data_IF_538700626505
#
_entry.id   IF_538700626505
#
_cell.length_a   1.000
_cell.length_b   1.000
_cell.length_c   1.000
_cell.angle_alpha   90.00
_cell.angle_beta   90.00
_cell.angle_gamma   90.00
#
_symmetry.space_group_name_H-M   'P 1'
#
loop_
_entity.id
_entity.type
_entity.pdbx_description
1 polymer ?
#
# COMPACT_ATOMS: atom_id res chain seq x y z
N UNK A 1 -29.78 -23.37 -9.57
CA UNK A 1 -29.90 -22.21 -10.73
C UNK A 1 -28.03 -22.09 -11.27
N UNK A 2 -27.46 -22.18 -11.97
CA UNK A 2 -26.56 -21.58 -12.38
C UNK A 2 -26.90 -20.03 -12.67
N UNK A 3 -26.11 -18.66 -11.99
CA UNK A 3 -26.48 -17.60 -12.25
C UNK A 3 -26.42 -17.23 -13.80
N UNK A 4 -27.31 -16.62 -14.31
CA UNK A 4 -27.29 -16.14 -15.45
C UNK A 4 -25.71 -15.54 -16.12
N UNK A 5 -25.06 -15.84 -16.54
CA UNK A 5 -23.51 -14.76 -16.97
C UNK A 5 -24.13 -13.92 -17.77
N UNK A 6 -23.63 -12.83 -18.43
CA UNK A 6 -24.05 -11.67 -18.44
C UNK A 6 -22.62 -11.02 -18.73
N UNK A 7 -22.30 -10.25 -20.14
CA UNK A 7 -20.97 -9.61 -19.54
C UNK A 7 -21.37 -7.88 -19.88
N UNK A 8 -20.78 -7.05 -18.76
CA UNK A 8 -21.12 -5.81 -18.60
C UNK A 8 -19.73 -5.13 -19.12
N UNK A 9 -19.97 -3.82 -18.69
CA UNK A 9 -18.73 -2.94 -19.52
C UNK A 9 -17.78 -2.53 -18.01
N UNK A 10 -17.07 -2.44 -17.93
CA UNK A 10 -15.95 -2.32 -17.00
C UNK A 10 -15.10 -1.20 -17.28
N UNK A 11 -14.85 -1.00 -18.79
CA UNK A 11 -14.51 0.09 -18.53
C UNK A 11 -14.42 0.70 -20.47
N UNK A 12 -14.11 2.41 -20.48
CA UNK A 12 -13.89 2.57 -22.04
C UNK A 12 -12.56 3.66 -22.07
N UNK A 13 -11.86 3.47 -22.75
CA UNK A 13 -10.85 4.47 -23.51
C UNK A 13 -11.24 5.10 -24.35
N UNK A 14 -10.83 6.91 -24.14
CA UNK A 14 -11.43 7.93 -25.11
C UNK A 14 -10.89 7.49 -26.63
N UNK A 15 -9.73 6.32 -26.81
CA UNK A 15 -10.24 5.82 -28.45
C UNK A 15 -11.02 4.87 -28.61
N UNK A 16 -12.43 4.54 -28.07
CA UNK A 16 -13.38 3.40 -28.41
C UNK A 16 -12.99 2.18 -27.93
N UNK A 17 -11.91 2.14 -27.32
CA UNK A 17 -11.61 0.47 -26.69
C UNK A 17 -12.50 0.25 -25.61
N UNK A 18 -13.23 -1.43 -25.50
CA UNK A 18 -14.08 -1.22 -24.38
C UNK A 18 -13.55 -2.52 -24.40
N UNK A 19 -13.73 -2.34 -22.32
CA UNK A 19 -13.20 -3.76 -21.29
C UNK A 19 -14.09 -3.98 -21.28
N UNK A 20 -15.09 -5.52 -21.47
CA UNK A 20 -16.24 -5.85 -20.63
C UNK A 20 -15.27 -7.13 -19.96
N UNK A 21 -16.68 -7.94 -19.18
CA UNK A 21 -16.49 -8.92 -18.14
C UNK A 21 -18.09 -9.33 -18.04
N UNK A 22 -17.65 -10.97 -17.70
CA UNK A 22 -18.50 -11.37 -17.23
C UNK A 22 -18.81 -11.63 -15.89
N UNK A 23 -19.99 -11.41 -15.11
CA UNK A 23 -20.95 -11.11 -13.85
C UNK A 23 -21.56 -12.64 -13.84
N UNK A 24 -21.88 -13.30 -12.49
CA UNK A 24 -20.82 -12.76 -11.29
C UNK A 24 -19.47 -13.17 -11.44
N UNK A 25 -18.78 -12.08 -10.62
CA UNK A 25 -17.23 -12.48 -10.80
C UNK A 25 -17.28 -14.01 -10.14
N UNK A 26 -15.82 -14.97 -10.75
CA UNK A 26 -15.73 -16.38 -10.44
C UNK A 26 -14.47 -16.32 -9.82
N UNK A 27 -14.04 -16.89 -8.56
CA UNK A 27 -13.07 -17.65 -8.54
C UNK A 27 -12.77 -19.17 -8.58
N UNK A 28 -11.75 -19.14 -9.31
CA UNK A 28 -11.45 -20.99 -9.07
C UNK A 28 -10.25 -21.44 -8.16
N UNK A 29 -10.28 -20.79 -7.71
CA UNK A 29 -9.01 -20.89 -6.64
C UNK A 29 -9.71 -20.75 -4.90
N UNK A 30 -9.31 -21.27 -3.97
CA UNK A 30 -10.07 -20.60 -2.55
C UNK A 30 -8.77 -19.77 -1.99
N UNK A 31 -9.43 -18.32 -1.95
CA UNK A 31 -8.11 -17.67 -1.10
C UNK A 31 -7.91 -18.05 0.10
N UNK A 32 -9.07 -18.69 0.74
CA UNK A 32 -8.67 -19.03 2.14
C UNK A 32 -7.45 -20.62 2.15
N UNK A 33 -7.39 -20.86 1.56
CA UNK A 33 -6.33 -22.44 0.99
C UNK A 33 -5.26 -21.93 0.36
N UNK A 34 -5.19 -20.76 -0.47
CA UNK A 34 -3.98 -19.97 -0.76
C UNK A 34 -3.41 -19.38 0.72
N UNK A 35 -4.33 -18.49 1.09
CA UNK A 35 -3.33 -18.20 2.91
C UNK A 35 -3.21 -19.37 3.48
N UNK A 36 -3.50 -20.17 3.93
CA UNK A 36 -2.42 -21.47 4.47
C UNK A 36 -1.06 -22.05 3.94
N UNK A 37 -1.33 -21.91 2.37
CA UNK A 37 -0.49 -22.20 2.13
C UNK A 37 0.84 -21.42 1.62
N UNK A 38 0.31 -19.92 2.03
CA UNK A 38 1.58 -18.85 2.35
C UNK A 38 1.79 -18.42 3.55
N UNK A 39 1.34 -19.81 4.66
CA UNK A 39 1.60 -19.52 5.98
C UNK A 39 1.00 -18.32 6.71
N UNK A 40 0.02 -17.37 6.45
CA UNK A 40 -0.39 -15.71 6.66
C UNK A 40 -1.31 -16.42 7.40
N UNK A 41 -1.62 -15.40 8.52
CA UNK A 41 -2.30 -15.26 9.64
C UNK A 41 -3.77 -15.53 9.55
N UNK A 42 -4.44 -16.04 10.39
CA UNK A 42 -5.69 -16.72 10.35
C UNK A 42 -6.59 -15.54 10.16
N UNK A 43 -6.16 -14.21 11.14
CA UNK A 43 -6.92 -13.08 11.27
C UNK A 43 -7.17 -11.96 9.99
N UNK A 44 -6.27 -12.39 8.64
CA UNK A 44 -6.57 -11.57 7.40
C UNK A 44 -8.33 -12.15 6.91
N UNK A 45 -8.91 -10.42 6.91
CA UNK A 45 -9.75 -10.48 6.47
C UNK A 45 -9.86 -10.85 4.87
N UNK A 46 -10.88 -12.29 4.56
CA UNK A 46 -11.14 -11.86 2.86
C UNK A 46 -12.22 -11.44 2.42
N UNK A 47 -13.06 -10.60 3.36
CA UNK A 47 -14.52 -10.06 2.18
C UNK A 47 -13.98 -9.01 1.53
N UNK A 48 -12.75 -8.87 1.99
CA UNK A 48 -12.33 -7.52 0.99
C UNK A 48 -11.60 -8.30 -0.89
N UNK A 49 -11.95 -7.69 -1.35
CA UNK A 49 -12.03 -8.43 -3.03
C UNK A 49 -10.28 -7.70 -3.41
N UNK A 50 -10.06 -6.89 -2.89
CA UNK A 50 -8.28 -6.47 -2.97
C UNK A 50 -7.68 -7.27 -2.25
N UNK A 51 -7.85 -7.49 -0.66
CA UNK A 51 -6.65 -8.50 -0.63
C UNK A 51 -6.67 -10.29 -0.96
N UNK A 52 -8.31 -10.57 -1.75
CA UNK A 52 -8.11 -11.94 -2.22
C UNK A 52 -7.22 -12.12 -3.68
N UNK A 53 -7.34 -11.02 -4.24
CA UNK A 53 -6.42 -10.81 -5.49
C UNK A 53 -5.16 -10.29 -4.94
N UNK A 54 -4.43 -10.18 -4.00
CA UNK A 54 -3.13 -9.64 -3.17
C UNK A 54 -2.84 -10.88 -2.63
N UNK A 55 -3.76 -11.95 -2.25
CA UNK A 55 -2.66 -13.19 -2.04
C UNK A 55 -2.87 -14.20 -3.15
N UNK A 56 -3.82 -14.13 -4.20
CA UNK A 56 -3.67 -14.57 -5.31
C UNK A 56 -2.42 -14.38 -6.14
N UNK A 57 -2.00 -13.16 -6.54
CA UNK A 57 -0.82 -12.48 -6.78
C UNK A 57 0.25 -12.94 -6.17
N UNK A 58 0.49 -13.05 -4.90
CA UNK A 58 1.65 -13.53 -4.23
C UNK A 58 1.75 -14.91 -4.39
N UNK A 59 0.77 -15.90 -4.66
CA UNK A 59 0.88 -17.14 -4.35
C UNK A 59 0.96 -18.35 -5.92
N UNK A 60 0.79 -17.05 -6.93
CA UNK A 60 1.13 -17.63 -8.31
C UNK A 60 2.23 -16.87 -8.74
N UNK A 61 2.70 -15.64 -8.05
CA UNK A 61 4.25 -15.23 -8.40
C UNK A 61 5.22 -16.57 -7.65
N UNK A 62 5.06 -17.15 -6.63
CA UNK A 62 5.87 -18.00 -6.13
C UNK A 62 5.67 -19.26 -7.04
N UNK A 63 4.97 -20.01 -7.52
CA UNK A 63 4.32 -20.72 -8.34
C UNK A 63 4.97 -20.76 -9.51
N UNK A 64 5.11 -19.20 -10.10
CA UNK A 64 5.07 -18.46 -11.13
C UNK A 64 6.28 -19.77 -12.46
N UNK A 65 7.38 -20.54 -11.84
CA UNK A 65 7.88 -21.47 -12.56
C UNK A 65 7.08 -22.38 -13.14
N UNK A 66 5.59 -23.23 -12.64
CA UNK A 66 4.96 -24.31 -12.97
C UNK A 66 4.14 -23.42 -14.00
N UNK A 67 3.84 -22.41 -13.96
CA UNK A 67 2.59 -21.72 -14.92
C UNK A 67 2.94 -22.22 -15.99
N UNK A 68 4.10 -22.58 -16.87
CA UNK A 68 3.49 -22.68 -18.09
C UNK A 68 3.76 -24.14 -18.80
N UNK A 69 3.96 -24.89 -17.92
CA UNK A 69 3.50 -26.27 -18.16
C UNK A 69 1.67 -26.46 -17.59
N UNK A 70 1.41 -25.69 -16.75
CA UNK A 70 -0.23 -25.79 -16.47
C UNK A 70 -1.36 -24.92 -17.43
N UNK A 71 -0.46 -23.90 -17.88
CA UNK A 71 -1.64 -23.36 -18.58
C UNK A 71 -0.66 -22.62 -20.09
N UNK A 72 -0.23 -23.42 -20.84
CA UNK A 72 0.78 -22.97 -22.16
C UNK A 72 -0.46 -21.56 -22.92
N UNK A 73 -1.24 -22.26 -23.05
CA UNK A 73 -2.42 -21.85 -23.66
C UNK A 73 -2.78 -20.31 -23.34
N UNK A 74 -3.31 -20.46 -22.36
CA UNK A 74 -3.39 -18.89 -21.35
C UNK A 74 -1.98 -17.98 -21.65
N UNK A 75 -1.05 -18.34 -21.73
CA UNK A 75 -0.42 -17.36 -21.22
C UNK A 75 0.36 -17.04 -22.56
N UNK A 76 -0.30 -18.00 -23.63
CA UNK A 76 0.56 -17.73 -24.90
C UNK A 76 -0.96 -16.20 -25.84
N UNK A 77 -2.14 -16.76 -24.74
CA UNK A 77 -3.64 -15.93 -25.33
C UNK A 77 -3.18 -14.73 -25.19
N UNK A 78 -2.90 -14.26 -23.73
CA UNK A 78 -2.79 -13.05 -22.61
C UNK A 78 -1.55 -12.51 -23.23
N UNK A 79 -0.39 -13.15 -23.08
CA UNK A 79 1.03 -12.19 -23.23
C UNK A 79 1.67 -12.37 -24.83
N UNK A 80 1.18 -13.03 -25.72
CA UNK A 80 1.66 -13.38 -26.87
C UNK A 80 3.47 -14.30 -27.19
N UNK A 81 4.30 -13.87 -27.74
CA UNK A 81 5.46 -14.62 -27.25
C UNK A 81 6.12 -14.13 -25.95
N UNK A 82 5.94 -13.10 -25.14
CA UNK A 82 6.52 -13.01 -23.78
C UNK A 82 6.13 -14.39 -23.30
N UNK A 83 6.71 -14.30 -21.80
CA UNK A 83 7.06 -15.29 -20.84
C UNK A 83 6.87 -14.69 -19.70
N UNK A 84 6.26 -15.29 -18.38
CA UNK A 84 5.85 -14.99 -17.15
C UNK A 84 7.66 -15.56 -16.60
N UNK A 85 7.46 -16.50 -15.89
CA UNK A 85 9.26 -16.72 -15.52
C UNK A 85 9.14 -18.19 -15.31
N UNK A 86 10.63 -18.85 -15.65
CA UNK A 86 10.78 -20.19 -15.40
C UNK A 86 10.91 -20.61 -13.76
N UNK A 87 11.15 -19.42 -13.14
CA UNK A 87 11.61 -19.34 -11.58
C UNK A 87 10.77 -18.53 -10.84
N UNK A 88 10.32 -18.89 -9.59
CA UNK A 88 9.50 -17.69 -8.38
C UNK A 88 9.93 -16.40 -8.50
N UNK A 89 8.73 -15.54 -8.82
CA UNK A 89 8.71 -14.05 -8.84
C UNK A 89 8.68 -14.04 -7.24
N UNK A 90 9.95 -12.71 -6.71
CA UNK A 90 9.93 -12.02 -5.55
C UNK A 90 8.64 -11.13 -5.99
N UNK A 91 7.17 -10.85 -4.84
CA UNK A 91 6.73 -9.44 -4.84
C UNK A 91 6.33 -9.06 -3.35
N UNK A 92 6.20 -8.15 -3.13
CA UNK A 92 6.24 -7.79 -1.84
C UNK A 92 4.83 -6.54 -1.91
N UNK A 93 3.83 -6.84 -0.70
CA UNK A 93 3.15 -6.01 -0.58
C UNK A 93 3.98 -4.63 0.19
N UNK A 94 3.18 -3.47 -0.13
CA UNK A 94 3.16 -2.25 0.80
C UNK A 94 1.92 -2.06 0.67
N UNK A 95 1.52 -0.56 1.75
CA UNK A 95 0.41 -0.13 1.92
C UNK A 95 -0.59 -0.66 2.91
N UNK A 96 -1.99 -0.46 2.37
CA UNK A 96 -2.96 -1.09 3.40
C UNK A 96 -3.04 -2.58 3.35
N UNK A 97 -2.73 -3.45 2.15
CA UNK A 97 -2.54 -4.62 2.06
C UNK A 97 -1.22 -5.34 3.36
N UNK A 98 -0.05 -4.75 3.29
CA UNK A 98 0.47 -5.17 4.36
C UNK A 98 -0.01 -5.00 5.87
N UNK A 99 -0.09 -3.71 5.91
CA UNK A 99 -1.15 -3.86 7.36
C UNK A 99 -2.11 -4.39 7.82
N UNK A 100 -2.91 -4.98 7.01
CA UNK A 100 -3.98 -6.32 7.10
C UNK A 100 -2.94 -7.30 7.48
N UNK A 101 -2.24 -7.45 6.87
CA UNK A 101 -1.14 -8.77 6.84
C UNK A 101 -0.80 -9.52 8.58
N UNK A 102 0.31 -7.94 8.68
CA UNK A 102 0.72 -8.09 10.05
C UNK A 102 -0.57 -7.65 10.86
N UNK A 103 -1.23 -6.70 11.46
CA UNK A 103 -1.65 -6.01 12.26
C UNK A 103 -3.19 -6.44 12.64
N UNK A 104 -3.32 -7.32 13.73
CA UNK A 104 -4.61 -8.20 13.86
C UNK A 104 -5.88 -7.38 14.46
N UNK A 105 -5.47 -5.77 14.74
CA UNK A 105 -6.17 -4.74 15.10
C UNK A 105 -6.99 -3.79 13.83
N UNK A 106 -6.08 -4.18 12.76
CA UNK A 106 -6.85 -3.81 10.99
C UNK A 106 -7.84 -4.47 10.62
N UNK A 107 -7.96 -5.92 10.83
CA UNK A 107 -8.96 -6.71 10.48
C UNK A 107 -9.94 -6.74 11.38
N UNK A 108 -10.03 -6.73 12.85
CA UNK A 108 -11.14 -6.54 14.01
C UNK A 108 -12.41 -5.55 13.84
N UNK A 109 -13.30 -6.60 13.66
CA UNK A 109 -14.42 -5.52 13.52
C UNK A 109 -14.96 -4.52 15.19
N UNK A 110 -15.06 -3.77 14.50
CA UNK A 110 -15.27 -2.74 15.65
C UNK A 110 -14.13 -2.21 16.40
N UNK A 111 -13.01 -2.55 15.82
CA UNK A 111 -11.65 -1.80 15.96
C UNK A 111 -11.53 -0.37 15.50
N UNK A 112 -10.96 0.50 16.02
CA UNK A 112 -10.90 2.01 15.83
C UNK A 112 -9.47 2.04 14.66
N UNK A 113 -8.67 1.15 14.41
CA UNK A 113 -7.85 0.74 13.23
C UNK A 113 -8.05 0.33 12.15
N UNK A 114 -9.69 -0.55 12.42
CA UNK A 114 -9.94 -1.14 10.95
C UNK A 114 -10.48 -0.22 9.96
N UNK A 115 -9.76 -0.45 8.73
CA UNK A 115 -10.33 0.25 7.27
C UNK A 115 -10.32 -0.35 6.21
N UNK A 116 -11.52 0.36 5.51
CA UNK A 116 -11.62 -0.90 4.39
C UNK A 116 -10.52 -0.84 3.76
N UNK A 117 -9.96 -2.05 2.97
CA UNK A 117 -8.75 -1.76 2.00
C UNK A 117 -9.05 -1.80 0.37
N UNK A 118 -8.92 -0.91 -0.44
CA UNK A 118 -9.45 -0.21 -1.27
C UNK A 118 -8.56 -0.92 -2.52
N UNK A 119 -7.22 -0.81 -2.77
CA UNK A 119 -6.04 -1.19 -3.56
C UNK A 119 -5.13 -2.49 -3.04
N UNK A 120 -4.35 -2.52 -3.96
CA UNK A 120 -3.45 -3.43 -3.51
C UNK A 120 -1.86 -2.71 -4.47
N UNK A 121 -1.25 -3.15 -3.29
CA UNK A 121 0.21 -1.95 -3.66
C UNK A 121 1.46 -3.12 -3.63
N UNK A 122 1.69 -3.28 -4.80
CA UNK A 122 3.07 -4.26 -5.38
C UNK A 122 4.21 -3.42 -5.63
N UNK A 123 5.32 -4.23 -4.67
CA UNK A 123 6.49 -3.95 -5.45
C UNK A 123 7.57 -4.82 -5.76
N UNK A 124 7.98 -5.19 -6.48
CA UNK A 124 9.52 -6.37 -7.03
C UNK A 124 10.79 -6.17 -7.14
N UNK A 125 11.37 -6.17 -8.11
CA UNK A 125 12.73 -5.66 -8.46
C UNK A 125 12.60 -5.40 -9.89
N UNK A 126 13.63 -4.81 -10.24
CA UNK A 126 13.81 -3.94 -11.77
C UNK A 126 12.98 -4.90 -12.79
N UNK A 127 14.43 -5.95 -12.50
CA UNK A 127 14.49 -7.08 -13.12
C UNK A 127 13.04 -7.71 -13.72
N UNK A 128 12.53 -8.19 -12.58
CA UNK A 128 11.17 -9.01 -12.73
C UNK A 128 10.45 -7.85 -13.14
N UNK A 129 9.85 -7.06 -13.05
CA UNK A 129 8.85 -5.90 -12.83
C UNK A 129 8.16 -6.27 -14.24
N UNK A 130 9.06 -6.37 -15.23
CA UNK A 130 8.15 -6.87 -16.58
C UNK A 130 7.31 -8.05 -17.27
N UNK A 131 7.88 -9.16 -15.97
CA UNK A 131 7.42 -10.72 -15.77
C UNK A 131 6.08 -10.46 -14.92
N UNK A 132 6.39 -9.58 -13.84
CA UNK A 132 5.26 -9.79 -12.64
C UNK A 132 4.02 -8.95 -13.12
N UNK A 133 4.28 -8.32 -14.30
CA UNK A 133 2.77 -7.62 -14.45
C UNK A 133 2.23 -8.16 -15.64
N UNK A 134 3.63 -8.87 -16.89
CA UNK A 134 2.63 -10.41 -17.38
C UNK A 134 1.87 -11.44 -16.43
N UNK A 135 2.73 -11.51 -15.20
CA UNK A 135 1.45 -12.78 -14.83
C UNK A 135 0.39 -12.10 -14.41
N UNK A 136 0.10 -11.21 -13.70
CA UNK A 136 -1.01 -10.30 -13.35
C UNK A 136 -2.14 -10.19 -14.53
N UNK A 137 -1.20 -10.22 -15.68
CA UNK A 137 -2.51 -9.58 -17.25
C UNK A 137 -2.89 -11.40 -17.50
N UNK A 138 -2.29 -12.88 -16.94
CA UNK A 138 -2.54 -13.83 -16.94
C UNK A 138 -3.62 -14.45 -15.73
N UNK A 139 -3.78 -13.72 -15.12
CA UNK A 139 -4.04 -13.95 -13.16
C UNK A 139 -6.49 -14.63 -13.70
N UNK A 140 -6.82 -13.70 -14.04
CA UNK A 140 -8.41 -13.53 -14.42
C UNK A 140 -8.51 -14.94 -15.51
N UNK A 141 -7.48 -15.20 -16.45
CA UNK A 141 -7.70 -16.34 -17.28
C UNK A 141 -7.59 -17.61 -16.57
N UNK A 142 -6.26 -17.60 -15.59
CA UNK A 142 -6.14 -18.93 -15.03
C UNK A 142 -7.31 -19.01 -13.68
N UNK A 143 -7.13 -18.32 -13.26
CA UNK A 143 -7.90 -18.75 -11.87
C UNK A 143 -9.24 -17.44 -11.61
N UNK A 144 -9.91 -16.91 -12.93
CA UNK A 144 -11.00 -16.39 -12.35
C UNK A 144 -11.50 -15.16 -12.51
N UNK A 145 -12.60 -14.60 -12.76
CA UNK A 145 -12.69 -13.36 -13.34
C UNK A 145 -12.25 -12.51 -12.48
N UNK A 146 -12.62 -12.88 -11.30
CA UNK A 146 -12.59 -12.04 -9.82
C UNK A 146 -11.00 -11.35 -9.97
N UNK A 147 -9.60 -11.67 -10.66
CA UNK A 147 -8.30 -11.69 -10.50
C UNK A 147 -7.86 -10.89 -12.11
N UNK A 148 -9.00 -10.63 -12.58
CA UNK A 148 -8.92 -9.95 -14.03
C UNK A 148 -7.79 -8.77 -13.91
N UNK A 149 -6.65 -9.01 -14.50
CA UNK A 149 -5.76 -7.57 -14.89
C UNK A 149 -5.82 -7.03 -16.01
N UNK A 150 -5.81 -5.84 -15.88
CA UNK A 150 -5.75 -5.50 -17.51
C UNK A 150 -4.57 -3.96 -18.29
N UNK A 151 -4.10 -3.92 -19.55
CA UNK A 151 -3.66 -2.30 -19.66
C UNK A 151 -4.46 -1.78 -20.70
N UNK A 152 -4.95 -0.84 -20.92
CA UNK A 152 -5.42 0.25 -21.80
C UNK A 152 -3.92 0.99 -22.57
N UNK A 153 -4.13 1.73 -23.93
CA UNK A 153 -2.65 1.95 -24.43
C UNK A 153 -2.32 2.99 -23.52
N UNK A 154 -3.27 4.06 -22.70
CA UNK A 154 -2.75 4.99 -21.67
C UNK A 154 -2.01 4.48 -20.60
N UNK A 155 -1.73 3.19 -20.33
CA UNK A 155 -1.04 2.55 -19.09
C UNK A 155 -0.18 1.49 -19.66
N UNK A 156 -0.11 1.32 -21.10
CA UNK A 156 0.93 0.99 -21.75
C UNK A 156 2.42 2.13 -21.98
N UNK A 157 1.71 3.34 -22.62
CA UNK A 157 2.72 4.18 -23.33
C UNK A 157 2.76 5.17 -21.15
N UNK A 158 2.53 4.88 -20.38
CA UNK A 158 3.08 5.43 -18.98
C UNK A 158 3.96 4.75 -18.37
N UNK A 159 3.67 3.11 -18.66
CA UNK A 159 4.68 2.32 -18.15
C UNK A 159 6.07 2.34 -18.94
N UNK A 160 6.29 2.67 -20.41
CA UNK A 160 6.88 2.63 -21.19
C UNK A 160 7.94 4.03 -21.03
N UNK A 161 7.19 4.75 -20.37
CA UNK A 161 7.72 6.26 -19.79
C UNK A 161 8.48 6.22 -18.93
N UNK A 162 8.43 5.35 -17.91
CA UNK A 162 9.24 5.01 -16.51
C UNK A 162 10.61 4.05 -16.43
N UNK A 163 10.35 3.68 -17.77
CA UNK A 163 11.44 2.76 -18.02
C UNK A 163 12.03 1.71 -16.99
N UNK A 164 10.86 0.91 -16.97
CA UNK A 164 10.73 -0.33 -15.73
C UNK A 164 10.86 0.22 -14.38
N UNK A 165 11.11 1.31 -14.22
CA UNK A 165 10.64 1.93 -12.54
C UNK A 165 9.17 1.51 -11.91
N UNK A 166 7.98 1.68 -12.88
CA UNK A 166 7.20 1.55 -12.49
C UNK A 166 6.01 1.04 -13.43
N UNK A 167 5.35 0.00 -13.32
CA UNK A 167 4.23 -0.51 -14.07
C UNK A 167 2.49 -0.20 -13.81
N UNK A 168 2.10 0.08 -14.93
CA UNK A 168 0.42 0.35 -14.45
C UNK A 168 -0.23 -0.77 -14.63
N UNK A 169 -1.19 -1.56 -14.47
CA UNK A 169 -1.96 -1.94 -14.41
C UNK A 169 -3.43 -2.08 -14.02
N UNK A 170 -4.66 -1.95 -14.53
CA UNK A 170 -5.78 -1.83 -14.00
C UNK A 170 -6.46 -3.15 -13.30
N UNK A 171 -6.92 -3.22 -12.19
CA UNK A 171 -7.85 -4.53 -11.57
C UNK A 171 -9.05 -4.27 -10.93
N UNK A 172 -9.88 -5.12 -10.90
CA UNK A 172 -11.71 -4.54 -10.05
C UNK A 172 -10.80 -4.81 -9.13
N UNK A 173 -11.72 -3.28 -8.20
CA UNK A 173 -10.77 -2.85 -6.94
C UNK A 173 -12.54 -2.97 -5.83
N UNK A 174 -13.38 -3.03 -6.66
CA UNK A 174 -15.00 -3.18 -5.60
C UNK A 174 -15.65 -3.17 -6.76
N UNK A 175 -16.82 -3.20 -6.09
CA UNK A 175 -18.51 -4.16 -6.73
C UNK A 175 -19.39 -3.05 -5.83
N UNK A 176 -19.92 -2.16 -7.08
CA UNK A 176 -20.64 -1.15 -6.79
C UNK A 176 -22.00 -1.70 -6.22
N UNK A 177 -23.03 -0.77 -5.78
CA UNK A 177 -24.31 -0.79 -5.05
C UNK A 177 -25.17 -1.55 -6.18
N UNK A 178 -24.91 -1.64 -7.51
CA UNK A 178 -25.80 -2.72 -8.25
C UNK A 178 -25.36 -3.62 -8.66
N UNK A 179 -23.85 -4.54 -8.32
CA UNK A 179 -23.10 -5.18 -8.33
C UNK A 179 -22.50 -5.70 -9.16
N UNK A 180 -21.94 -4.28 -9.94
CA UNK A 180 -20.97 -4.44 -11.32
C UNK A 180 -19.25 -3.95 -10.60
N UNK A 181 -18.59 -4.58 -11.23
CA UNK A 181 -17.50 -4.80 -11.17
C UNK A 181 -17.04 -2.96 -11.04
N UNK A 182 -16.28 -2.48 -10.30
CA UNK A 182 -15.37 -1.43 -10.56
C UNK A 182 -13.93 -1.59 -10.90
N UNK A 183 -13.04 -1.08 -11.94
CA UNK A 183 -11.80 -0.86 -12.33
C UNK A 183 -11.51 0.23 -11.86
N UNK A 184 -9.82 0.04 -10.94
CA UNK A 184 -9.27 0.85 -10.81
C UNK A 184 -7.68 0.90 -11.23
N UNK A 185 -6.75 1.59 -10.40
CA UNK A 185 -5.30 1.53 -11.24
C UNK A 185 -4.48 1.19 -10.26
N UNK A 186 -3.67 -0.18 -10.47
CA UNK A 186 -2.40 -1.13 -9.95
C UNK A 186 -1.58 -0.19 -10.30
N UNK A 187 -0.35 -0.08 -9.58
CA UNK A 187 1.02 0.60 -9.52
C UNK A 187 1.93 -0.81 -9.37
N UNK A 188 2.51 -1.26 -10.07
CA UNK A 188 4.15 -2.11 -9.44
C UNK A 188 5.24 -1.69 -9.54
N UNK A 189 5.78 -0.70 -8.43
CA UNK A 189 6.89 -0.24 -7.91
C UNK A 189 7.85 -1.07 -8.35
N UNK A 190 9.65 -0.78 -8.29
CA UNK A 190 10.28 -1.52 -8.44
C UNK A 190 11.60 -1.10 -7.88
N UNK A 191 12.12 -1.42 -6.71
CA UNK A 191 13.87 -1.44 -6.10
C UNK A 191 13.13 -0.14 -5.15
N UNK A 192 12.37 0.44 -5.04
CA UNK A 192 12.71 1.55 -4.07
C UNK A 192 10.90 2.30 -4.36
N UNK A 193 10.51 2.94 -3.04
CA UNK A 193 9.00 3.68 -3.15
C UNK A 193 9.34 5.18 -3.18
N UNK A 194 9.24 6.18 -4.20
CA UNK A 194 9.40 7.13 -4.54
C UNK A 194 8.42 8.19 -4.29
N UNK A 195 7.87 8.35 -3.60
CA UNK A 195 6.86 9.57 -2.85
C UNK A 195 7.47 10.64 -2.66
N UNK A 196 7.10 11.11 -1.35
CA UNK A 196 7.50 12.57 -0.62
C UNK A 196 9.05 12.47 -0.23
N UNK A 197 9.39 11.01 0.15
CA UNK A 197 11.00 10.64 0.25
C UNK A 197 10.91 9.72 -0.29
N UNK A 198 12.18 8.93 -0.49
CA UNK A 198 12.56 7.68 -0.94
C UNK A 198 13.08 6.98 0.03
N UNK A 199 12.09 5.84 -0.17
CA UNK A 199 12.35 4.43 0.61
C UNK A 199 12.98 3.45 -0.35
N UNK A 200 14.46 2.80 0.16
CA UNK A 200 15.07 1.56 -0.48
C UNK A 200 14.49 0.55 0.24
N UNK A 201 13.83 -0.58 -0.94
CA UNK A 201 13.49 -1.78 -0.61
C UNK A 201 14.22 -3.01 -0.95
N UNK A 202 15.16 -2.95 -1.54
CA UNK A 202 16.26 -3.49 -2.26
C UNK A 202 16.42 -4.92 -1.27
N UNK A 203 16.86 -4.04 0.32
CA UNK A 203 17.31 -5.33 0.96
C UNK A 203 16.39 -6.31 1.39
N UNK A 204 14.56 -5.66 1.58
CA UNK A 204 14.01 -6.82 1.62
C UNK A 204 13.79 -7.62 0.13
N UNK A 205 13.60 -7.21 -0.89
CA UNK A 205 13.54 -8.09 -2.27
C UNK A 205 14.54 -8.87 -2.89
N UNK A 206 15.64 -8.81 -1.58
CA UNK A 206 17.05 -9.65 -1.45
C UNK A 206 17.01 -11.01 -0.54
N UNK A 207 15.93 -10.75 0.40
CA UNK A 207 15.78 -12.27 1.31
C UNK A 207 14.24 -13.04 0.45
N UNK A 208 13.60 -13.83 1.06
CA UNK A 208 13.34 -15.11 1.15
C UNK A 208 11.41 -14.17 1.27
N UNK A 209 11.06 -13.82 0.76
CA UNK A 209 9.89 -13.00 0.90
C UNK A 209 8.87 -13.54 2.02
N UNK A 210 9.10 -14.75 2.11
CA UNK A 210 8.60 -15.43 3.32
C UNK A 210 8.91 -14.40 4.88
N UNK A 211 9.85 -14.19 5.33
CA UNK A 211 10.66 -13.70 6.46
C UNK A 211 9.68 -12.48 6.58
N UNK A 212 9.35 -11.87 5.63
CA UNK A 212 8.58 -10.31 5.88
C UNK A 212 7.11 -10.75 5.69
N UNK A 213 6.36 -11.62 5.92
CA UNK A 213 5.29 -12.27 5.04
C UNK A 213 4.55 -11.72 3.87
N UNK A 214 5.54 -11.64 2.79
CA UNK A 214 5.28 -11.17 1.48
C UNK A 214 4.94 -9.24 1.99
N UNK A 215 5.68 -8.24 2.79
CA UNK A 215 5.65 -7.68 2.30
C UNK A 215 6.74 -6.73 2.67
N UNK A 216 7.03 -5.26 2.70
CA UNK A 216 8.09 -4.32 2.49
C UNK A 216 8.84 -4.69 4.27
N UNK A 217 8.01 -5.68 5.14
CA UNK A 217 8.77 -5.30 6.36
C UNK A 217 7.85 -4.46 7.22
N UNK A 218 8.05 -4.49 8.15
CA UNK A 218 7.18 -3.33 9.63
C UNK A 218 8.13 -2.41 9.31
N UNK A 219 9.64 -1.69 9.82
CA UNK A 219 10.41 -0.67 9.55
C UNK A 219 9.53 0.27 8.44
N UNK A 220 9.68 -0.39 7.23
CA UNK A 220 9.39 0.13 5.93
C UNK A 220 7.42 0.50 5.54
N UNK A 221 7.24 -0.27 6.29
CA UNK A 221 5.71 -0.26 6.29
C UNK A 221 5.34 1.19 6.66
N UNK A 222 6.09 1.14 8.73
CA UNK A 222 5.90 2.42 9.30
C UNK A 222 6.04 3.32 8.34
N UNK A 223 7.57 3.80 7.94
CA UNK A 223 8.30 4.89 7.01
C UNK A 223 7.78 5.27 6.14
N UNK A 224 6.83 4.10 5.51
CA UNK A 224 5.92 4.50 4.41
C UNK A 224 4.96 5.52 4.11
N UNK A 225 4.29 5.35 5.31
CA UNK A 225 3.33 6.80 5.93
C UNK A 225 3.44 7.25 6.88
N UNK A 226 4.76 7.92 7.58
CA UNK A 226 5.13 8.67 8.37
C UNK A 226 6.43 9.71 7.27
N UNK A 227 6.18 9.39 6.08
CA UNK A 227 6.63 10.04 4.81
C UNK A 227 6.14 11.01 4.74
N UNK A 228 4.16 11.05 4.84
CA UNK A 228 3.41 11.72 4.62
C UNK A 228 3.83 12.66 4.84
N UNK A 229 3.82 13.97 4.32
CA UNK A 229 3.99 15.60 4.67
C UNK A 229 3.81 16.94 2.50
N UNK A 230 2.60 17.55 3.39
CA UNK A 230 2.59 18.40 2.26
C UNK A 230 2.54 20.15 2.65
N UNK A 231 2.73 21.16 2.18
CA UNK A 231 2.34 22.17 2.25
C UNK A 231 1.09 22.88 1.68
N UNK A 232 0.20 23.92 2.33
CA UNK A 232 -0.64 24.38 1.59
C UNK A 232 -0.70 26.17 2.52
N UNK A 233 -1.63 26.90 1.14
CA UNK A 233 -1.85 28.52 1.81
C UNK A 233 -2.86 28.35 3.32
N UNK A 234 -2.34 29.70 3.90
CA UNK A 234 -3.18 29.54 5.42
C UNK A 234 -4.55 29.34 5.45
N UNK A 235 -4.67 30.34 4.14
CA UNK A 235 -6.37 30.39 3.39
C UNK A 235 -7.03 28.93 4.20
N UNK A 236 -6.54 27.74 3.71
CA UNK A 236 -7.13 25.94 4.07
C UNK A 236 -7.24 25.95 5.20
N UNK A 237 -7.11 26.93 6.36
CA UNK A 237 -7.07 26.70 7.62
C UNK A 237 -8.45 26.61 8.26
N UNK A 238 -9.32 27.28 8.11
CA UNK A 238 -11.03 27.63 8.10
C UNK A 238 -11.47 26.12 7.36
N UNK A 239 -11.24 25.84 6.43
CA UNK A 239 -11.75 24.60 6.08
C UNK A 239 -11.74 22.90 6.40
N UNK A 240 -10.17 23.20 6.82
CA UNK A 240 -9.53 22.21 7.85
C UNK A 240 -9.78 21.78 9.14
N UNK A 241 -10.26 23.16 9.20
CA UNK A 241 -11.26 23.21 11.16
C UNK A 241 -12.78 22.81 10.66
N UNK A 242 -13.91 23.05 9.86
CA UNK A 242 -14.98 22.74 9.45
C UNK A 242 -14.82 20.76 9.17
N UNK A 243 -14.18 20.66 8.27
CA UNK A 243 -13.96 18.84 7.94
C UNK A 243 -12.72 18.26 9.05
N UNK A 244 -13.01 18.91 10.26
CA UNK A 244 -12.17 18.54 11.99
C UNK A 244 -10.79 17.45 11.38
N UNK A 245 -9.94 18.26 10.49
CA UNK A 245 -8.84 17.74 10.01
C UNK A 245 -7.67 18.52 10.79
N UNK A 246 -7.85 19.40 11.88
CA UNK A 246 -6.63 20.05 12.27
C UNK A 246 -6.10 19.35 12.83
N UNK A 247 -6.10 18.18 13.31
CA UNK A 247 -5.22 16.98 14.04
C UNK A 247 -4.04 17.00 13.13
N UNK A 248 -4.42 17.36 11.74
CA UNK A 248 -2.97 16.90 10.90
C UNK A 248 -2.07 18.13 10.68
N UNK A 249 -2.19 19.18 11.04
CA UNK A 249 -1.30 20.19 11.30
C UNK A 249 -0.05 19.99 12.09
N UNK A 250 1.27 20.49 11.42
CA UNK A 250 2.49 19.66 12.17
C UNK A 250 2.79 20.80 13.02
N UNK A 251 3.47 21.06 13.74
CA UNK A 251 4.60 21.62 14.71
C UNK A 251 5.43 22.73 14.14
N UNK A 252 6.02 22.49 13.02
CA UNK A 252 6.96 22.75 12.20
C UNK A 252 6.86 24.30 11.74
N UNK A 253 5.53 24.67 11.88
CA UNK A 253 4.97 26.01 11.02
C UNK A 253 5.98 26.99 11.45
N UNK A 254 6.47 27.12 12.76
CA UNK A 254 7.27 28.67 12.97
C UNK A 254 8.21 28.71 12.79
N UNK A 255 9.11 27.68 11.83
CA UNK A 255 10.48 27.79 11.45
C UNK A 255 10.44 27.50 9.92
N UNK A 256 8.47 27.66 9.27
CA UNK A 256 8.48 27.25 7.64
C UNK A 256 7.40 28.24 7.00
N UNK A 257 7.89 28.50 5.87
CA UNK A 257 7.04 29.70 5.23
C UNK A 257 5.78 30.26 6.04
N UNK A 258 5.87 31.49 6.70
CA UNK A 258 4.54 32.08 7.35
C UNK A 258 3.59 32.26 6.37
N UNK A 259 3.54 31.83 5.21
CA UNK A 259 1.99 32.21 4.86
C UNK A 259 1.35 30.74 4.20
N UNK A 260 2.21 29.93 4.90
CA UNK A 260 1.56 28.36 4.66
C UNK A 260 1.63 27.47 5.67
N UNK A 261 0.63 26.64 5.78
CA UNK A 261 0.91 25.33 6.94
C UNK A 261 1.36 23.96 6.04
N UNK A 262 2.08 23.38 7.19
CA UNK A 262 2.81 21.98 6.73
C UNK A 262 1.60 21.36 7.48
N UNK A 263 1.30 19.99 6.51
CA UNK A 263 0.16 18.83 7.28
C UNK A 263 0.92 17.69 7.01
N UNK A 264 0.52 16.65 7.78
CA UNK A 264 0.80 15.22 7.97
C UNK A 264 -0.10 14.56 7.32
N UNK A 265 -0.33 13.33 7.90
CA UNK A 265 -0.68 12.27 7.73
C UNK A 265 -2.25 11.95 7.63
N UNK A 266 -2.64 11.48 6.74
CA UNK A 266 -4.26 11.58 6.30
C UNK A 266 -4.86 10.35 7.28
N UNK A 267 -5.98 10.18 8.23
CA UNK A 267 -6.68 9.29 8.54
C UNK A 267 -6.71 8.03 8.65
N UNK A 268 -6.30 7.65 7.31
CA UNK A 268 -6.12 6.40 6.99
C UNK A 268 -4.45 5.94 7.22
N UNK A 269 -3.34 6.85 7.28
CA UNK A 269 -2.15 6.47 7.21
C UNK A 269 -1.61 6.63 8.79
N UNK A 270 -2.43 7.95 9.12
CA UNK A 270 -2.37 7.76 11.53
C UNK A 270 -3.45 6.13 11.65
N UNK A 271 -4.28 5.77 10.84
CA UNK A 271 -4.98 4.35 11.86
C UNK A 271 -3.77 3.50 11.21
N UNK A 272 -3.28 3.18 10.14
CA UNK A 272 -2.04 2.19 9.73
C UNK A 272 -1.11 2.31 10.97
N UNK A 273 -0.32 3.44 11.06
CA UNK A 273 0.54 3.58 12.15
C UNK A 273 0.12 3.51 13.85
N UNK A 274 -1.06 3.76 13.78
CA UNK A 274 -1.63 2.88 15.19
C UNK A 274 -1.73 1.99 15.27
N UNK A 275 -2.15 1.17 14.02
CA UNK A 275 -2.61 -0.20 14.53
C UNK A 275 -1.14 -0.70 14.43
N UNK A 276 -0.20 -0.55 13.88
CA UNK A 276 1.44 -1.54 13.51
C UNK A 276 1.87 -1.16 15.08
N UNK A 277 2.02 -0.08 15.27
CA UNK A 277 2.17 0.41 16.68
C UNK A 277 1.29 0.08 18.23
N UNK A 278 0.13 -0.31 17.85
CA UNK A 278 -0.37 -0.71 18.55
C UNK A 278 0.17 -2.87 18.66
N UNK A 279 -0.13 -3.35 17.92
CA UNK A 279 0.14 -5.09 17.54
C UNK A 279 1.48 -5.03 17.99
N UNK A 280 2.49 -4.26 16.97
CA UNK A 280 4.12 -5.09 17.32
C UNK A 280 4.64 -3.72 18.31
N UNK A 281 5.70 -4.62 19.17
CA UNK A 281 6.44 -3.92 20.08
C UNK A 281 7.60 -3.26 19.62
N UNK A 282 8.21 -2.45 20.31
CA UNK A 282 9.71 -2.01 19.66
C UNK A 282 10.90 -3.04 20.16
N UNK A 283 12.01 -3.41 19.27
CA UNK A 283 12.85 -4.31 18.99
C UNK A 283 13.93 -4.57 18.35
N UNK A 284 14.55 -5.78 18.06
CA UNK A 284 15.53 -6.00 16.85
C UNK A 284 14.89 -6.36 15.75
N UNK A 285 13.59 -6.56 16.27
CA UNK A 285 13.17 -7.24 14.39
C UNK A 285 13.11 -8.20 14.29
N UNK A 286 13.11 -8.85 15.67
CA UNK A 286 12.72 -10.64 14.90
C UNK A 286 11.00 -10.75 16.11
N UNK A 287 11.10 -11.58 15.55
CA UNK A 287 9.12 -11.86 16.26
C UNK A 287 8.30 -10.94 16.21
N UNK A 288 7.95 -10.30 14.84
CA UNK A 288 6.83 -9.56 14.67
C UNK A 288 7.14 -8.33 15.62
N UNK A 289 8.45 -7.77 15.71
CA UNK A 289 9.09 -6.30 16.46
C UNK A 289 9.26 -5.56 15.46
N UNK A 290 9.24 -3.88 15.72
CA UNK A 290 9.12 -3.13 15.16
C UNK A 290 11.30 -2.89 15.40
N UNK A 291 12.01 -2.73 14.63
CA UNK A 291 13.46 -2.99 14.73
C UNK A 291 13.64 -1.08 14.56
N UNK A 292 13.51 -0.76 15.94
CA UNK A 292 13.90 0.75 16.23
C UNK A 292 15.39 1.32 15.59
N UNK A 293 16.32 0.56 15.64
CA UNK A 293 17.65 0.75 15.25
C UNK A 293 18.12 1.04 14.04
N UNK A 294 17.36 -0.24 12.93
CA UNK A 294 17.21 -0.12 11.63
C UNK A 294 16.70 0.86 11.52
N UNK A 295 15.82 1.43 11.69
CA UNK A 295 14.79 3.19 11.48
C UNK A 295 15.54 4.21 11.73
N UNK A 296 16.23 3.64 13.05
CA UNK A 296 17.38 5.17 13.12
C UNK A 296 18.60 5.02 12.26
N UNK A 297 19.17 4.14 11.92
CA UNK A 297 20.14 4.03 10.69
C UNK A 297 19.50 4.35 9.69
N UNK A 298 18.46 4.18 8.86
CA UNK A 298 18.42 4.55 7.49
C UNK A 298 17.85 6.14 7.88
N UNK A 299 16.97 6.86 8.56
CA UNK A 299 17.24 8.04 9.06
C UNK A 299 18.35 9.16 9.53
N UNK A 300 19.36 8.07 9.36
CA UNK A 300 20.73 8.62 9.88
C UNK A 300 21.20 9.52 8.70
N UNK A 301 20.94 9.07 7.84
CA UNK A 301 21.66 9.97 6.41
C UNK A 301 20.32 10.55 5.89
N UNK A 302 19.38 10.47 6.22
CA UNK A 302 18.21 11.39 5.18
C UNK A 302 17.98 12.10 6.59
N UNK A 303 18.54 13.63 6.78
CA UNK A 303 18.06 14.70 7.77
C UNK A 303 16.41 14.89 7.17
N UNK A 304 15.94 14.96 5.98
CA UNK A 304 15.14 15.55 5.74
C UNK A 304 14.09 15.09 5.66
N UNK A 305 13.88 13.11 5.57
CA UNK A 305 13.06 12.43 5.78
C UNK A 305 13.00 11.85 7.24
N UNK A 306 14.36 12.01 8.34
CA UNK A 306 14.24 11.93 9.71
C UNK A 306 13.15 13.06 9.84
N UNK A 307 13.60 14.25 9.49
CA UNK A 307 12.51 15.65 10.29
C UNK A 307 10.94 15.15 9.88
N UNK A 308 10.10 14.82 8.87
CA UNK A 308 9.22 14.27 8.40
C UNK A 308 8.76 13.39 9.24
N UNK A 309 9.21 12.50 9.52
CA UNK A 309 8.84 11.32 10.33
C UNK A 309 8.71 11.53 11.62
N UNK A 310 9.58 12.15 12.25
CA UNK A 310 9.44 12.77 13.84
C UNK A 310 8.54 13.64 13.72
N UNK A 311 8.25 14.70 12.96
CA UNK A 311 7.01 15.25 13.35
C UNK A 311 5.43 14.67 12.78
N UNK A 312 5.41 13.68 11.91
CA UNK A 312 4.41 12.67 12.06
C UNK A 312 4.30 11.84 13.27
N UNK A 313 5.04 11.25 14.04
CA UNK A 313 5.08 10.84 14.91
C UNK A 313 4.68 11.71 16.10
N UNK A 314 5.23 12.90 16.52
CA UNK A 314 5.25 14.01 17.34
C UNK A 314 3.15 14.13 17.39
N UNK A 315 3.14 14.26 15.86
CA UNK A 315 1.72 14.56 15.63
C UNK A 315 0.77 13.39 16.41
N UNK A 316 1.49 12.27 16.19
CA UNK A 316 0.16 10.98 17.07
C UNK A 316 0.40 11.29 18.28
N UNK A 317 1.29 11.80 18.96
CA UNK A 317 1.39 11.96 20.83
C UNK A 317 0.39 13.64 21.18
N UNK A 318 0.19 13.86 20.03
CA UNK A 318 -0.21 15.31 20.05
C UNK A 318 -1.66 15.19 19.54
N UNK A 319 -2.21 14.39 19.59
CA UNK A 319 -3.51 14.26 18.84
C UNK A 319 -4.30 13.25 19.74
N UNK A 320 -4.45 12.90 20.52
CA UNK A 320 -5.11 12.03 21.66
C UNK A 320 -6.47 11.91 20.97
N UNK A 321 -7.25 12.99 21.15
CA UNK A 321 -8.72 13.05 20.77
C UNK A 321 -9.18 12.99 19.30
N UNK A 322 -8.30 13.04 18.36
CA UNK A 322 -8.65 11.55 16.87
C UNK A 322 -8.27 10.71 17.25
N UNK A 323 -7.68 9.79 18.00
CA UNK A 323 -7.63 8.52 18.52
C UNK A 323 -9.02 7.92 18.81
N UNK A 324 -9.52 9.26 20.00
CA UNK A 324 -10.76 8.24 20.75
C UNK A 324 -11.87 8.77 19.59
N UNK A 325 -11.70 9.85 18.34
CA UNK A 325 -12.77 10.09 17.33
C UNK A 325 -12.77 8.65 16.63
N UNK A 326 -11.77 7.91 16.65
CA UNK A 326 -11.12 6.50 15.70
C UNK A 326 -12.15 5.50 16.77
N UNK A 327 -12.32 5.46 17.81
CA UNK A 327 -12.81 4.88 18.95
C UNK A 327 -11.47 3.78 20.02
N UNK A 328 -10.50 4.57 19.54
CA UNK A 328 -9.19 4.12 19.88
C UNK A 328 -9.38 4.07 22.20
N UNK A 329 -9.20 2.86 22.77
CA UNK A 329 -9.68 3.26 24.05
C UNK A 329 -8.18 3.66 25.00
N UNK A 330 -8.68 4.37 25.91
CA UNK A 330 -7.45 4.76 26.89
C UNK A 330 -6.17 3.74 26.64
N UNK A 331 -6.52 2.47 26.88
CA UNK A 331 -5.00 1.60 26.99
C UNK A 331 -4.76 1.60 25.44
N UNK A 332 -5.19 1.44 24.71
CA UNK A 332 -4.62 1.46 23.05
C UNK A 332 -3.88 2.41 23.40
N UNK A 333 -4.25 3.51 23.11
CA UNK A 333 -3.83 5.16 23.46
C UNK A 333 -1.97 5.05 23.89
N UNK A 334 -2.17 4.60 25.23
CA UNK A 334 -0.99 4.43 25.99
C UNK A 334 -0.02 3.71 25.66
N UNK A 335 -0.61 2.57 25.01
CA UNK A 335 0.28 1.97 24.17
C UNK A 335 1.06 2.08 23.30
N UNK A 336 0.19 2.82 22.10
CA UNK A 336 0.54 3.44 21.42
C UNK A 336 2.12 4.64 21.09
N UNK A 337 1.15 5.80 22.40
CA UNK A 337 2.23 6.74 22.96
C UNK A 337 3.59 6.14 23.06
N UNK A 338 3.31 5.25 24.37
CA UNK A 338 4.55 5.02 25.16
C UNK A 338 5.53 4.55 23.68
N UNK A 339 4.69 3.30 22.97
CA UNK A 339 5.91 3.37 21.51
C UNK A 339 6.45 4.55 20.97
N UNK A 340 5.39 5.29 20.60
CA UNK A 340 6.19 6.41 19.55
C UNK A 340 7.19 7.08 20.27
N UNK A 341 7.13 7.61 21.41
CA UNK A 341 7.84 7.63 22.51
C UNK A 341 9.41 7.25 22.77
N UNK A 342 9.19 5.84 22.91
CA UNK A 342 10.44 5.05 22.55
C UNK A 342 10.97 5.11 21.16
N UNK A 343 10.51 5.39 20.02
CA UNK A 343 10.74 5.61 18.95
C UNK A 343 11.44 6.92 18.52
N UNK A 344 10.69 8.01 19.54
CA UNK A 344 11.26 9.19 18.86
C UNK A 344 12.79 9.23 19.79
N UNK A 345 12.51 8.48 21.02
CA UNK A 345 14.18 8.37 22.25
C UNK A 345 15.01 7.74 21.02
N UNK A 346 15.03 7.01 20.21
CA UNK A 346 15.87 6.01 19.42
C UNK A 346 16.55 6.61 18.34
N UNK A 347 15.01 7.43 17.33
CA UNK A 347 15.67 7.98 16.57
C UNK A 347 15.96 9.65 16.30
N UNK A 348 17.09 10.04 15.79
CA UNK A 348 18.03 11.16 16.02
C UNK A 348 17.34 12.05 16.03
N UNK A 349 17.82 13.22 17.40
CA UNK A 349 17.12 14.61 16.81
C UNK A 349 16.94 15.12 15.51
N UNK A 350 15.88 16.08 15.21
CA UNK A 350 16.00 17.20 13.86
C UNK A 350 15.81 18.23 14.27
N UNK A 351 17.24 19.15 14.60
CA UNK A 351 17.17 20.65 14.92
C UNK A 351 16.79 21.12 14.04
N UNK A 352 17.08 20.87 12.30
CA UNK A 352 17.24 21.75 11.37
C UNK A 352 15.61 22.47 11.19
N UNK A 353 15.83 23.49 10.87
CA UNK A 353 14.53 24.29 10.67
C UNK A 353 15.36 24.78 8.52
N UNK A 354 13.89 24.62 8.15
CA UNK A 354 13.97 24.53 6.82
C UNK A 354 12.31 25.80 6.24
N UNK A 355 12.78 26.85 5.73
CA UNK A 355 11.96 27.58 5.24
C UNK A 355 11.18 27.18 3.73
N UNK A 356 11.38 26.07 3.26
CA UNK A 356 11.39 25.76 2.00
C UNK A 356 10.91 24.34 1.88
N UNK A 357 10.31 23.59 1.15
CA UNK A 357 10.09 22.37 1.12
C UNK A 357 11.37 21.72 1.24
N UNK A 358 10.76 20.62 2.46
CA UNK A 358 12.29 19.49 2.12
C UNK A 358 12.16 18.46 1.77
N UNK A 359 11.11 18.22 1.10
CA UNK A 359 10.00 16.83 0.45
C UNK A 359 10.20 16.89 -1.13
N UNK A 360 10.02 15.64 -1.61
CA UNK A 360 9.66 16.30 -2.79
C UNK A 360 8.09 16.37 -3.03
N UNK A 361 8.34 17.66 -3.72
CA UNK A 361 6.86 18.47 -4.43
C UNK A 361 6.02 17.69 -5.69
N UNK A 362 7.27 17.57 -6.77
CA UNK A 362 6.72 16.54 -8.21
C UNK A 362 5.79 15.86 -8.15
N UNK A 363 5.79 15.22 -6.85
CA UNK A 363 4.92 14.35 -6.80
C UNK A 363 3.51 14.89 -6.85
N UNK A 364 3.01 14.37 -8.18
CA UNK A 364 1.31 15.40 -8.21
C UNK A 364 0.47 14.49 -7.07
N UNK A 365 -0.44 15.51 -6.59
CA UNK A 365 -1.77 15.41 -6.15
C UNK A 365 -2.76 14.64 -6.97
N UNK A 366 -2.61 13.90 -8.17
CA UNK A 366 -3.16 13.00 -9.03
C UNK A 366 -2.77 11.41 -7.97
N UNK A 367 -1.52 11.15 -7.77
CA UNK A 367 -0.88 10.21 -6.88
C UNK A 367 -1.13 10.30 -5.50
N UNK A 368 -1.78 11.19 -5.06
CA UNK A 368 -2.12 11.09 -3.28
C UNK A 368 -3.83 10.85 -3.57
N UNK A 369 -4.63 11.24 -4.68
CA UNK A 369 -5.52 11.50 -4.51
C UNK A 369 -6.45 9.95 -5.13
N UNK A 370 -5.51 8.76 -5.02
CA UNK A 370 -5.47 7.57 -5.03
C UNK A 370 -6.19 7.10 -3.86
N UNK A 371 -5.52 7.51 -2.52
CA UNK A 371 -5.69 7.01 -1.40
C UNK A 371 -7.05 8.11 -0.58
N UNK A 372 -7.63 9.33 -1.13
CA UNK A 372 -9.22 10.06 -0.54
C UNK A 372 -9.87 9.62 -0.93
N UNK A 373 -10.95 8.93 -0.31
CA UNK A 373 -12.32 8.68 -0.40
C UNK A 373 -13.38 7.27 0.57
#
# INVERSE_FOLDING_TARGET
MNPKTRKVRLCEELGGTIIEIEVPLVSRVDPAEIRKELNLPDYINLDYLPMKRALVSIWAARNAGQLHLEFPNVIKGCIGKSKISNESLNILLFGGGAFKIHCPSTNAEGSAFNRVMKDVDLITSKKQGATVKNLLLCLGEMYGSMYTHFMLLSDKVFSAMRRGERWRVRAIDSINGEGLPVAGYMDILTEEINMRHKIDVRPELSQPPEKTLYTIGLENMLLTKCQFIEDHPRSVLEQLEQEGLKHRILSCNSHYDHNKIVIGMEDKDIKDVCAELLDHPIGEGGNEEINGKKIAKILEKDKKFRKTVRLNLEMILNNEGALKKFGAKNKEINTIFSRVEELLSIIPESPEKWNKPWWNTEVSNVEIAKFGD
#
